data_IF_349062211666
#
_entry.id   IF_349062211666
#
_cell.length_a   1.000
_cell.length_b   1.000
_cell.length_c   1.000
_cell.angle_alpha   90.00
_cell.angle_beta   90.00
_cell.angle_gamma   90.00
#
_symmetry.space_group_name_H-M   'P 1'
#
loop_
_entity.id
_entity.type
_entity.pdbx_description
1 polymer ?
#
# COMPACT_ATOMS: atom_id res chain seq x y z
N UNK A 1 39.82 -7.68 13.94
CA UNK A 1 40.33 -6.20 14.25
C UNK A 1 40.90 -6.12 12.42
N UNK A 2 39.99 -5.83 11.94
CA UNK A 2 40.69 -5.08 10.41
C UNK A 2 39.88 -4.00 9.95
N UNK A 3 40.00 -3.27 9.86
CA UNK A 3 39.56 -1.65 9.44
C UNK A 3 38.89 -1.62 8.01
N UNK A 4 37.11 -1.16 8.05
CA UNK A 4 36.79 -1.09 7.24
C UNK A 4 36.65 0.55 6.98
N UNK A 5 37.72 1.49 6.16
CA UNK A 5 37.61 2.65 6.25
C UNK A 5 38.41 2.66 5.14
N UNK A 6 38.37 2.08 3.92
CA UNK A 6 39.23 2.54 2.80
C UNK A 6 38.75 2.12 1.61
N UNK A 7 37.31 3.15 1.42
CA UNK A 7 36.88 3.03 -0.21
C UNK A 7 36.67 4.79 -0.55
N UNK A 8 37.09 5.64 -0.04
CA UNK A 8 37.13 7.05 -0.41
C UNK A 8 38.23 7.39 -0.47
N UNK A 9 38.56 6.97 -1.75
CA UNK A 9 39.78 7.87 -2.24
C UNK A 9 40.20 7.14 -3.93
N UNK A 10 40.24 8.12 -5.24
CA UNK A 10 40.16 7.85 -6.76
C UNK A 10 39.12 8.36 -7.53
N UNK A 11 38.93 9.58 -7.72
CA UNK A 11 38.90 10.40 -8.95
C UNK A 11 39.01 11.64 -8.70
N UNK A 12 39.80 12.69 -8.31
CA UNK A 12 39.79 14.27 -8.07
C UNK A 12 41.36 14.11 -9.38
N UNK A 13 40.66 14.60 -10.62
CA UNK A 13 41.30 14.93 -11.89
C UNK A 13 40.98 16.35 -12.59
N UNK A 14 41.57 17.34 -12.48
CA UNK A 14 41.18 18.82 -13.12
C UNK A 14 40.70 18.44 -14.44
N UNK A 15 39.69 19.65 -13.79
CA UNK A 15 39.61 20.83 -15.61
C UNK A 15 38.70 21.80 -15.40
N UNK A 16 38.48 22.99 -14.71
CA UNK A 16 37.63 24.10 -14.41
C UNK A 16 35.74 23.73 -14.95
N UNK A 17 35.12 24.55 -14.60
CA UNK A 17 34.04 24.53 -14.63
C UNK A 17 32.93 23.57 -15.21
N UNK A 18 33.45 22.44 -14.66
CA UNK A 18 32.54 20.80 -15.20
C UNK A 18 31.98 20.34 -13.66
N UNK A 19 32.62 20.80 -12.65
CA UNK A 19 32.54 20.54 -11.17
C UNK A 19 30.93 20.85 -10.76
N UNK A 20 30.63 21.98 -10.84
CA UNK A 20 29.48 22.07 -11.05
C UNK A 20 28.06 21.91 -11.63
N UNK A 21 28.62 21.31 -12.82
CA UNK A 21 27.64 20.38 -13.28
C UNK A 21 27.44 19.25 -12.82
N UNK A 22 28.63 18.67 -12.41
CA UNK A 22 28.57 17.12 -12.14
C UNK A 22 27.86 16.93 -10.65
N UNK A 23 28.05 17.93 -10.24
CA UNK A 23 27.41 18.19 -8.51
C UNK A 23 25.51 18.18 -8.99
N UNK A 24 25.31 19.35 -9.78
CA UNK A 24 24.08 19.30 -10.26
C UNK A 24 23.81 17.88 -10.92
N UNK A 25 24.31 17.22 -11.35
CA UNK A 25 23.91 15.86 -11.88
C UNK A 25 23.86 15.01 -11.46
N UNK A 26 24.91 15.08 -10.33
CA UNK A 26 24.38 14.07 -9.27
C UNK A 26 23.66 14.30 -8.09
N UNK A 27 23.15 15.52 -7.66
CA UNK A 27 22.31 15.96 -7.53
C UNK A 27 20.75 15.87 -8.02
N UNK A 28 20.94 15.99 -9.25
CA UNK A 28 19.70 15.62 -9.86
C UNK A 28 19.13 14.08 -10.22
N UNK A 29 20.08 13.23 -10.31
CA UNK A 29 19.90 11.65 -10.03
C UNK A 29 19.91 11.03 -8.65
N UNK A 30 20.33 11.82 -7.46
CA UNK A 30 19.79 11.43 -5.96
C UNK A 30 18.10 11.98 -5.77
N UNK A 31 18.01 12.96 -6.72
CA UNK A 31 16.65 13.54 -6.04
C UNK A 31 15.49 12.85 -7.13
N UNK A 32 16.14 12.05 -8.85
CA UNK A 32 15.21 11.51 -9.85
C UNK A 32 15.24 9.85 -8.90
N UNK A 33 15.89 9.22 -8.08
CA UNK A 33 15.73 7.61 -7.24
C UNK A 33 15.17 8.09 -5.97
N UNK A 34 14.93 9.24 -5.57
CA UNK A 34 13.58 10.04 -4.29
C UNK A 34 12.13 9.26 -4.57
N UNK A 35 12.06 8.90 -5.89
CA UNK A 35 10.41 8.46 -6.59
C UNK A 35 9.81 7.23 -5.95
N UNK A 36 11.24 6.70 -5.64
CA UNK A 36 10.59 5.27 -4.99
C UNK A 36 9.91 5.23 -3.63
N UNK A 37 9.81 6.62 -2.97
CA UNK A 37 9.57 6.56 -2.19
C UNK A 37 7.37 7.39 -2.07
N UNK A 38 7.02 7.01 -3.08
CA UNK A 38 5.76 7.00 -3.61
C UNK A 38 4.89 5.32 -4.10
N UNK A 39 6.07 4.83 -3.61
CA UNK A 39 5.59 2.98 -3.81
C UNK A 39 4.71 2.40 -2.84
N UNK A 40 4.04 2.32 -3.22
CA UNK A 40 2.96 1.85 -1.55
C UNK A 40 2.98 0.13 -1.54
N UNK A 41 4.25 0.17 -1.46
CA UNK A 41 4.82 -1.70 -0.78
C UNK A 41 5.45 -1.21 0.24
N UNK A 42 5.84 -0.39 0.40
CA UNK A 42 6.81 -0.42 1.67
C UNK A 42 8.23 -0.98 1.58
N UNK A 43 8.88 -1.29 0.34
CA UNK A 43 9.90 -2.30 0.65
C UNK A 43 11.00 -1.48 0.67
N UNK A 44 11.12 0.28 0.67
CA UNK A 44 12.69 0.72 1.09
C UNK A 44 12.34 1.75 2.03
N UNK A 45 11.51 1.80 2.95
CA UNK A 45 11.15 2.70 4.05
C UNK A 45 12.43 2.39 5.15
N UNK A 46 13.10 3.86 5.62
CA UNK A 46 14.69 3.69 6.58
C UNK A 46 13.54 3.34 8.10
N UNK A 47 14.45 2.90 8.80
CA UNK A 47 13.43 2.42 10.52
C UNK A 47 12.85 3.74 10.93
N UNK A 48 13.61 5.18 10.96
CA UNK A 48 13.31 6.30 11.00
C UNK A 48 11.52 6.99 10.55
N UNK A 49 11.43 6.32 9.04
CA UNK A 49 10.39 6.89 8.14
C UNK A 49 9.16 6.04 8.68
N UNK A 50 9.48 4.42 8.88
CA UNK A 50 8.24 4.06 9.61
C UNK A 50 7.84 3.84 10.84
N UNK A 51 8.71 4.71 11.86
CA UNK A 51 8.67 5.20 12.99
C UNK A 51 7.53 6.27 13.51
N UNK A 52 7.70 7.19 12.17
CA UNK A 52 7.00 8.38 12.13
C UNK A 52 5.81 8.02 10.70
N UNK A 53 5.78 6.86 10.32
CA UNK A 53 4.64 6.50 10.31
C UNK A 53 3.48 5.97 10.98
N UNK A 54 4.12 4.82 11.84
CA UNK A 54 3.16 4.20 12.85
C UNK A 54 2.83 5.62 13.83
N UNK A 55 3.43 6.87 13.72
CA UNK A 55 2.63 8.14 14.53
C UNK A 55 1.79 8.85 13.79
N UNK A 56 1.64 8.83 13.00
CA UNK A 56 0.39 9.28 12.12
C UNK A 56 -0.45 8.31 11.94
N UNK A 57 -0.59 6.68 12.55
CA UNK A 57 -1.97 6.23 12.33
C UNK A 57 -2.31 6.36 13.54
N UNK A 58 -3.56 6.43 13.19
CA UNK A 58 -5.15 6.45 14.22
C UNK A 58 -5.16 5.30 14.88
N UNK A 59 -5.24 5.35 16.64
CA UNK A 59 -4.85 3.93 17.40
C UNK A 59 -6.93 3.86 17.65
N UNK A 60 -8.15 4.64 17.91
CA UNK A 60 -9.08 4.64 17.63
C UNK A 60 -10.33 4.65 16.64
N UNK A 61 -11.30 4.14 16.90
CA UNK A 61 -12.15 4.06 15.73
C UNK A 61 -12.52 6.15 15.56
N UNK A 62 -12.76 6.45 16.36
CA UNK A 62 -12.97 7.69 16.44
C UNK A 62 -11.76 8.96 15.56
N UNK A 63 -10.32 8.64 15.52
CA UNK A 63 -9.68 9.12 14.89
C UNK A 63 -9.24 8.62 13.39
N UNK A 64 -9.92 7.43 13.11
CA UNK A 64 -10.16 6.94 11.80
C UNK A 64 -10.90 7.96 10.95
N UNK A 65 -10.60 8.61 10.46
CA UNK A 65 -11.19 9.14 8.97
C UNK A 65 -12.02 7.82 8.20
N UNK A 66 -13.13 8.75 7.48
CA UNK A 66 -13.68 7.91 6.50
C UNK A 66 -14.03 6.51 6.54
N UNK A 67 -14.30 5.55 5.62
CA UNK A 67 -14.98 4.28 5.63
C UNK A 67 -16.19 3.88 6.58
N UNK A 68 -16.98 4.98 6.89
CA UNK A 68 -17.99 5.08 7.64
C UNK A 68 -19.00 4.45 7.88
N UNK A 69 -19.25 3.22 6.78
CA UNK A 69 -20.43 2.38 7.16
C UNK A 69 -19.41 0.95 7.37
N UNK A 70 -17.73 0.84 7.17
CA UNK A 70 -17.30 -0.02 7.79
C UNK A 70 -17.15 -0.24 9.13
N UNK A 71 -16.79 1.21 9.41
CA UNK A 71 -16.37 1.65 11.28
C UNK A 71 -18.09 1.58 12.12
N UNK A 72 -18.70 2.03 11.28
CA UNK A 72 -20.47 1.83 12.20
C UNK A 72 -20.38 0.40 12.35
N UNK A 73 -20.68 -0.36 11.44
CA UNK A 73 -20.37 -1.77 11.29
C UNK A 73 -19.31 -2.98 12.67
N UNK A 74 -18.70 -2.50 12.78
CA UNK A 74 -17.17 -2.84 13.34
C UNK A 74 -17.08 -2.37 14.88
N UNK A 75 -17.60 -1.31 15.20
CA UNK A 75 -18.15 -0.53 16.13
C UNK A 75 -19.36 -1.65 16.66
N UNK A 76 -20.00 -1.83 16.26
CA UNK A 76 -21.15 -2.91 17.26
C UNK A 76 -20.67 -4.41 16.98
N UNK A 77 -20.04 -4.76 16.59
CA UNK A 77 -19.16 -6.14 16.57
C UNK A 77 -18.53 -5.77 17.34
N UNK A 78 -17.43 -5.09 17.53
CA UNK A 78 -16.71 -4.73 18.68
C UNK A 78 -17.23 -5.20 20.18
N UNK A 79 -18.60 -4.08 20.03
CA UNK A 79 -19.05 -3.72 20.97
C UNK A 79 -19.57 -4.90 21.89
N UNK A 80 -20.20 -5.76 20.78
CA UNK A 80 -20.81 -6.97 21.22
C UNK A 80 -20.12 -8.23 21.44
N UNK A 81 -19.12 -8.41 20.66
CA UNK A 81 -17.84 -9.20 21.09
C UNK A 81 -17.53 -8.82 23.06
N UNK A 82 -16.83 -7.90 23.31
CA UNK A 82 -16.69 -7.55 24.45
C UNK A 82 -18.03 -7.27 25.47
N UNK A 83 -18.94 -7.58 24.79
CA UNK A 83 -20.43 -7.63 26.10
C UNK A 83 -20.00 -9.12 26.51
N UNK A 84 -20.09 -10.19 25.49
CA UNK A 84 -20.12 -11.33 25.60
C UNK A 84 -18.57 -11.78 25.94
N UNK A 85 -17.74 -11.75 26.27
CA UNK A 85 -16.51 -11.48 26.63
C UNK A 85 -15.27 -12.53 25.52
N UNK A 86 -15.90 -12.77 24.09
CA UNK A 86 -15.47 -13.72 23.10
C UNK A 86 -14.48 -13.05 22.68
N UNK A 87 -14.16 -14.03 22.04
CA UNK A 87 -13.41 -13.12 20.29
C UNK A 87 -14.41 -13.45 19.54
N UNK A 88 -13.86 -11.75 18.54
CA UNK A 88 -14.55 -10.99 17.44
C UNK A 88 -13.91 -12.21 16.48
N UNK A 89 -15.61 -12.86 15.45
CA UNK A 89 -15.47 -13.22 14.68
C UNK A 89 -14.10 -12.78 13.43
N UNK A 90 -14.02 -13.73 12.93
CA UNK A 90 -13.19 -13.92 11.58
C UNK A 90 -13.10 -12.54 10.83
N UNK A 91 -12.32 -11.23 10.53
CA UNK A 91 -12.84 -10.94 9.82
C UNK A 91 -11.46 -10.40 9.03
N UNK A 92 -12.10 -9.89 7.57
CA UNK A 92 -11.42 -9.47 6.43
C UNK A 92 -11.32 -8.28 5.63
N UNK A 93 -10.44 -7.31 5.50
CA UNK A 93 -10.29 -6.41 5.10
C UNK A 93 -9.73 -6.75 3.75
N UNK A 94 -10.49 -6.15 2.23
CA UNK A 94 -10.05 -6.14 0.80
C UNK A 94 -10.06 -4.87 0.49
N UNK A 95 -9.21 -4.32 -0.34
CA UNK A 95 -9.30 -3.12 -1.31
C UNK A 95 -8.05 -2.83 -1.69
N UNK A 96 -7.31 -1.86 -2.49
CA UNK A 96 -6.63 -1.19 -2.44
C UNK A 96 -5.49 -0.76 -1.53
N UNK A 97 -4.21 -0.64 -1.87
CA UNK A 97 -3.07 -0.71 -0.96
C UNK A 97 -3.48 0.77 -0.33
N UNK A 98 -2.93 0.99 0.83
CA UNK A 98 -2.62 1.95 1.48
C UNK A 98 -3.76 2.58 2.30
N UNK A 99 -5.27 1.95 1.74
CA UNK A 99 -6.46 2.22 2.60
C UNK A 99 -6.42 2.32 3.82
N UNK A 100 -5.33 1.62 4.74
CA UNK A 100 -6.00 1.45 6.24
C UNK A 100 -5.94 -0.10 6.61
N UNK A 101 -6.06 -0.93 5.86
CA UNK A 101 -6.16 -2.48 6.33
C UNK A 101 -5.59 -2.60 8.09
N UNK A 102 -4.00 -2.34 7.65
CA UNK A 102 -3.50 -2.60 8.65
C UNK A 102 -3.27 -2.01 10.53
N UNK A 103 -3.99 -0.70 9.76
CA UNK A 103 -4.45 0.35 10.84
C UNK A 103 -5.66 -0.20 11.45
N UNK A 104 -6.76 -0.22 10.73
CA UNK A 104 -8.03 -1.25 11.07
C UNK A 104 -7.79 -2.22 12.13
N UNK A 105 -6.64 -3.29 11.75
CA UNK A 105 -6.08 -4.40 12.42
C UNK A 105 -6.04 -3.92 14.13
N UNK A 106 -5.09 -3.06 13.86
CA UNK A 106 -4.50 -2.28 15.08
C UNK A 106 -5.42 -1.45 16.07
N UNK A 107 -6.65 -0.53 15.42
CA UNK A 107 -7.84 -0.13 15.98
C UNK A 107 -8.68 -1.39 16.77
N UNK A 108 -8.46 -2.55 15.84
CA UNK A 108 -9.80 -3.93 16.54
C UNK A 108 -9.24 -3.90 17.96
N UNK A 109 -7.84 -4.51 17.70
CA UNK A 109 -6.79 -4.69 18.63
C UNK A 109 -7.04 -3.95 20.16
N UNK A 110 -6.77 -2.79 19.84
CA UNK A 110 -7.18 -1.91 20.66
C UNK A 110 -8.07 -1.97 21.20
N UNK A 111 -9.37 -1.85 20.50
CA UNK A 111 -10.86 -1.31 20.93
C UNK A 111 -11.33 -2.70 21.56
N UNK A 112 -10.56 -3.85 21.09
CA UNK A 112 -10.71 -5.74 21.97
C UNK A 112 -10.45 -5.65 23.14
N UNK A 113 -9.17 -4.44 23.64
CA UNK A 113 -8.33 -4.25 24.56
C UNK A 113 -7.58 -5.84 24.62
N UNK A 114 -6.90 -5.97 23.59
CA UNK A 114 -6.19 -7.30 23.40
C UNK A 114 -4.64 -7.45 23.16
N UNK A 115 -3.85 -8.30 22.59
CA UNK A 115 -2.80 -8.54 22.04
C UNK A 115 -2.91 -8.44 20.99
N UNK A 116 -2.28 -8.23 19.76
CA UNK A 116 -2.19 -8.37 18.38
C UNK A 116 -0.60 -9.09 17.95
N UNK A 117 -0.98 -9.76 17.22
CA UNK A 117 0.27 -10.37 16.40
C UNK A 117 -0.19 -10.09 14.78
N UNK A 118 1.55 -9.55 14.49
CA UNK A 118 1.30 -8.85 12.83
C UNK A 118 2.27 -9.78 11.96
N UNK A 119 2.18 -10.49 11.02
CA UNK A 119 2.72 -11.10 9.87
C UNK A 119 1.87 -10.94 8.56
N UNK A 120 2.68 -11.65 7.44
CA UNK A 120 2.34 -11.44 6.51
C UNK A 120 2.27 -12.98 5.63
N UNK A 121 1.71 -13.11 4.34
CA UNK A 121 1.08 -14.24 3.49
C UNK A 121 2.62 -14.68 3.25
N UNK A 122 3.37 -14.16 2.24
CA UNK A 122 5.03 -14.02 2.06
C UNK A 122 5.81 -14.76 2.95
N UNK A 123 5.45 -14.02 4.55
CA UNK A 123 6.56 -14.77 5.75
C UNK A 123 6.20 -16.30 6.41
N UNK A 124 5.10 -16.99 5.81
CA UNK A 124 4.55 -17.84 6.17
C UNK A 124 4.71 -18.94 5.16
N UNK A 125 5.67 -19.40 5.18
CA UNK A 125 6.17 -20.19 3.85
C UNK A 125 5.79 -21.72 4.95
N UNK A 126 5.73 -22.46 5.91
CA UNK A 126 5.94 -23.19 6.19
C UNK A 126 4.68 -23.80 7.68
N UNK A 127 4.24 -25.15 7.62
CA UNK A 127 3.12 -24.94 8.67
C UNK A 127 3.65 -25.00 10.39
N UNK A 128 4.51 -24.83 10.59
CA UNK A 128 5.40 -25.11 11.49
C UNK A 128 5.69 -23.52 12.02
N UNK A 129 5.81 -22.34 10.76
CA UNK A 129 5.78 -21.06 11.31
C UNK A 129 4.63 -20.27 11.87
N UNK A 130 3.59 -20.83 10.94
CA UNK A 130 1.93 -20.77 11.73
C UNK A 130 1.98 -20.99 12.95
N UNK A 131 2.10 -22.32 13.35
CA UNK A 131 1.78 -22.80 14.72
C UNK A 131 2.45 -22.51 15.78
N UNK A 132 3.57 -21.64 15.28
CA UNK A 132 5.02 -20.77 16.41
C UNK A 132 3.44 -19.47 16.68
N UNK A 133 3.15 -19.04 15.70
CA UNK A 133 2.30 -17.82 16.12
C UNK A 133 1.19 -17.61 16.62
N UNK A 134 0.40 -19.17 16.20
CA UNK A 134 -1.02 -19.82 16.96
C UNK A 134 -0.62 -20.17 18.75
N UNK A 135 0.08 -20.33 18.86
CA UNK A 135 0.39 -21.27 19.87
C UNK A 135 1.08 -20.21 20.99
N UNK A 136 1.11 -19.19 20.67
CA UNK A 136 1.86 -17.95 21.07
C UNK A 136 0.92 -16.75 21.67
N UNK A 137 -0.65 -17.19 21.07
CA UNK A 137 -1.95 -16.35 21.53
C UNK A 137 -2.42 -16.51 22.87
N UNK A 138 -2.90 -15.75 23.09
CA UNK A 138 -3.33 -15.39 24.14
C UNK A 138 -4.80 -15.14 23.99
N UNK A 139 -5.63 -15.70 24.63
CA UNK A 139 -7.38 -15.50 24.52
C UNK A 139 -7.75 -14.04 23.90
N UNK A 140 -8.28 -14.54 22.91
CA UNK A 140 -9.46 -13.35 22.50
C UNK A 140 -8.00 -12.75 21.83
N UNK A 141 -6.90 -13.05 21.43
CA UNK A 141 -5.80 -12.22 20.58
C UNK A 141 -5.74 -12.09 19.25
N UNK A 142 -5.49 -10.91 18.75
CA UNK A 142 -5.59 -10.50 17.37
C UNK A 142 -4.29 -11.29 16.38
N UNK A 143 -4.68 -12.29 15.57
CA UNK A 143 -3.66 -12.28 14.52
C UNK A 143 -4.04 -11.76 13.13
N UNK A 144 -3.45 -10.87 13.17
CA UNK A 144 -3.20 -10.02 11.47
C UNK A 144 -2.22 -10.43 10.75
N UNK A 145 -2.59 -11.18 9.44
CA UNK A 145 -1.90 -11.45 8.44
C UNK A 145 -1.99 -10.49 7.05
N UNK A 146 -1.37 -9.70 6.79
CA UNK A 146 -0.96 -9.10 5.39
C UNK A 146 -1.12 -9.75 4.27
N UNK A 147 -1.73 -9.18 2.80
CA UNK A 147 -1.45 -10.12 2.00
C UNK A 147 -2.02 -11.67 1.88
N UNK A 148 -3.00 -12.04 3.05
CA UNK A 148 -3.37 -13.57 2.71
C UNK A 148 -3.50 -13.95 1.61
N UNK A 149 -3.92 -13.54 0.57
CA UNK A 149 -3.84 -14.34 -0.59
C UNK A 149 -2.75 -15.21 -1.18
N UNK A 150 -1.63 -14.79 -0.35
CA UNK A 150 -0.43 -15.06 -1.01
C UNK A 150 0.65 -15.99 0.32
N UNK A 151 -0.93 -16.94 1.14
CA UNK A 151 -0.03 -17.71 1.59
C UNK A 151 -0.03 -18.91 0.78
N UNK A 152 0.67 -19.98 1.13
CA UNK A 152 0.77 -21.08 0.38
C UNK A 152 -0.58 -22.27 0.95
N UNK A 153 -0.36 -22.94 -0.27
CA UNK A 153 -2.21 -23.66 0.15
C UNK A 153 -1.95 -24.75 1.33
N UNK A 154 -0.82 -25.03 1.64
CA UNK A 154 -0.29 -25.93 2.44
C UNK A 154 -0.94 -25.41 4.15
N UNK A 155 -0.26 -24.24 3.94
CA UNK A 155 -0.48 -23.22 5.34
C UNK A 155 -1.70 -22.87 5.43
N UNK A 156 -2.39 -22.79 4.17
CA UNK A 156 -3.66 -22.28 4.17
C UNK A 156 -4.53 -23.47 5.04
N UNK A 157 -4.77 -24.46 4.54
CA UNK A 157 -5.06 -25.50 4.77
C UNK A 157 -5.22 -26.11 6.53
N UNK A 158 -3.84 -25.55 7.31
CA UNK A 158 -3.65 -25.96 8.44
C UNK A 158 -4.21 -24.54 9.55
N UNK A 159 -4.68 -23.19 8.47
CA UNK A 159 -5.58 -21.87 9.24
C UNK A 159 -7.20 -22.58 9.29
N UNK A 160 -7.58 -23.74 7.98
CA UNK A 160 -8.91 -23.59 8.45
C UNK A 160 -9.27 -24.45 9.41
N UNK A 161 -8.54 -25.19 9.64
CA UNK A 161 -8.69 -25.94 10.97
C UNK A 161 -8.60 -25.33 12.41
N UNK A 162 -7.43 -24.31 12.80
CA UNK A 162 -7.67 -23.03 13.60
C UNK A 162 -8.66 -22.03 13.56
N UNK A 163 -8.97 -21.51 12.50
CA UNK A 163 -10.02 -20.48 12.86
C UNK A 163 -11.55 -20.87 13.06
N UNK A 164 -11.71 -23.07 12.37
CA UNK A 164 -12.82 -23.52 12.83
C UNK A 164 -13.07 -24.07 14.00
N UNK A 165 -12.08 -24.99 14.38
CA UNK A 165 -12.12 -25.41 16.15
C UNK A 165 -11.27 -25.08 16.87
N UNK A 166 -10.33 -24.33 16.67
CA UNK A 166 -9.04 -23.66 17.20
C UNK A 166 -8.03 -24.86 18.06
N UNK A 167 -7.80 -25.51 16.59
CA UNK A 167 -6.71 -26.67 17.07
C UNK A 167 -5.89 -26.87 15.77
N UNK A 168 -4.79 -26.90 15.64
CA UNK A 168 -4.09 -27.36 14.84
C UNK A 168 -3.32 -28.72 14.89
N UNK A 169 -3.00 -29.41 13.83
CA UNK A 169 -2.54 -30.70 13.51
C UNK A 169 -1.29 -30.83 13.20
N UNK A 170 -0.33 -30.92 14.15
CA UNK A 170 1.04 -30.97 13.45
C UNK A 170 2.09 -32.26 13.32
N UNK A 171 2.08 -32.77 12.15
CA UNK A 171 3.15 -33.78 11.88
C UNK A 171 4.35 -33.74 12.21
N UNK A 172 5.28 -34.53 13.45
CA UNK A 172 6.50 -34.48 14.18
C UNK A 172 7.42 -35.38 13.42
N UNK A 173 7.02 -36.58 12.86
CA UNK A 173 7.55 -36.97 11.82
C UNK A 173 7.34 -37.73 10.39
N UNK A 174 7.82 -37.58 9.35
CA UNK A 174 7.73 -38.12 8.25
C UNK A 174 7.91 -39.47 7.97
N UNK A 175 7.30 -40.09 6.90
CA UNK A 175 7.77 -41.68 6.87
C UNK A 175 6.39 -42.64 7.62
N UNK A 176 6.66 -43.79 7.32
CA UNK A 176 5.91 -45.21 8.23
C UNK A 176 5.70 -44.70 9.29
N UNK A 177 6.11 -44.35 10.26
CA UNK A 177 6.39 -44.14 11.81
C UNK A 177 5.47 -42.09 12.09
N UNK A 178 5.17 -41.53 11.31
CA UNK A 178 4.69 -40.31 11.27
C UNK A 178 3.56 -40.12 12.17
N UNK A 179 3.63 -39.44 13.40
CA UNK A 179 2.56 -39.21 14.13
C UNK A 179 1.76 -37.73 14.34
N UNK A 180 1.14 -37.75 14.17
CA UNK A 180 0.07 -36.39 14.21
C UNK A 180 -0.15 -36.03 16.14
N UNK A 181 0.03 -34.68 16.15
CA UNK A 181 0.08 -33.77 17.57
C UNK A 181 -1.02 -33.21 16.97
N UNK A 182 -2.01 -33.14 17.92
CA UNK A 182 -3.24 -32.10 17.80
C UNK A 182 -3.04 -31.12 19.03
N UNK A 183 -2.57 -29.84 18.69
CA UNK A 183 -2.28 -28.75 19.87
C UNK A 183 -4.10 -27.79 19.97
N UNK A 184 -4.56 -27.46 21.13
CA UNK A 184 -5.58 -26.80 21.32
C UNK A 184 -4.93 -25.37 21.34
N UNK A 185 -5.79 -24.26 20.73
CA UNK A 185 -5.52 -23.18 20.69
C UNK A 185 -6.23 -22.23 21.31
N UNK A 186 -6.27 -21.08 21.92
CA UNK A 186 -6.89 -20.15 22.49
C UNK A 186 -7.90 -19.98 21.29
N UNK A 187 -9.24 -19.29 21.75
CA UNK A 187 -9.98 -18.87 21.40
C UNK A 187 -9.32 -17.67 20.78
N UNK A 188 -9.26 -17.01 19.20
CA UNK A 188 -8.58 -15.71 18.59
C UNK A 188 -9.27 -15.35 17.28
N UNK A 189 -8.92 -14.19 17.23
CA UNK A 189 -9.43 -12.95 16.20
C UNK A 189 -8.45 -13.34 15.02
N UNK A 190 -8.63 -13.92 13.59
CA UNK A 190 -7.86 -13.85 12.71
C UNK A 190 -8.47 -12.42 11.92
N UNK A 191 -7.57 -11.39 11.49
CA UNK A 191 -7.78 -10.15 10.86
C UNK A 191 -7.10 -10.49 9.54
N UNK A 192 -7.52 -10.96 7.97
CA UNK A 192 -6.98 -11.01 7.11
C UNK A 192 -6.89 -10.11 6.28
N UNK A 193 -5.84 -9.10 5.50
CA UNK A 193 -6.02 -8.20 5.02
C UNK A 193 -5.28 -8.55 3.56
N UNK A 194 -5.86 -8.10 2.56
CA UNK A 194 -5.74 -8.45 0.63
C UNK A 194 -5.78 -7.22 0.08
N UNK A 195 -5.16 -7.51 -1.17
CA UNK A 195 -5.22 -6.67 -2.53
C UNK A 195 -6.35 -6.96 -3.39
N UNK A 196 -6.16 -8.33 -3.34
CA UNK A 196 -6.41 -9.22 -4.42
C UNK A 196 -7.31 -10.59 -4.19
N UNK A 197 -8.79 -10.04 -3.27
CA UNK A 197 -9.40 -10.69 -2.85
C UNK A 197 -10.46 -11.85 -3.70
N UNK A 198 -10.05 -12.07 -5.23
CA UNK A 198 -10.48 -12.87 -6.20
C UNK A 198 -9.10 -14.00 -6.05
N UNK A 199 -8.01 -13.71 -5.58
CA UNK A 199 -7.44 -14.84 -5.05
C UNK A 199 -7.40 -15.99 -4.00
N UNK A 200 -8.16 -15.40 -3.13
CA UNK A 200 -8.52 -16.23 -1.69
C UNK A 200 -9.43 -17.49 -2.49
N UNK A 201 -9.54 -18.35 -1.97
CA UNK A 201 -9.78 -19.78 -1.97
C UNK A 201 -11.19 -19.64 -1.58
N UNK A 202 -12.20 -19.97 -1.83
CA UNK A 202 -13.82 -19.98 -1.72
C UNK A 202 -13.97 -20.57 -0.20
N UNK A 203 -13.13 -21.73 0.53
CA UNK A 203 -13.51 -22.26 1.41
C UNK A 203 -12.96 -20.71 2.70
N UNK A 204 -11.58 -20.67 2.28
CA UNK A 204 -10.88 -19.66 3.03
C UNK A 204 -12.28 -18.20 3.63
N UNK A 205 -12.30 -17.96 2.59
CA UNK A 205 -13.08 -16.42 1.88
C UNK A 205 -14.42 -16.81 3.06
N UNK A 206 -15.25 -18.25 2.99
CA UNK A 206 -16.33 -18.96 3.63
C UNK A 206 -16.07 -18.99 5.40
N UNK A 207 -15.03 -18.61 5.77
CA UNK A 207 -14.25 -18.62 6.99
C UNK A 207 -14.32 -17.32 7.71
N UNK A 208 -14.36 -16.46 7.01
CA UNK A 208 -14.45 -14.98 7.81
C UNK A 208 -16.02 -14.52 7.72
N UNK A 209 -16.46 -14.32 9.08
CA UNK A 209 -17.59 -13.95 9.74
C UNK A 209 -18.25 -12.27 8.91
N UNK A 210 -16.62 -11.81 9.24
CA UNK A 210 -16.68 -10.01 8.84
C UNK A 210 -15.92 -9.85 7.06
N UNK A 211 -16.24 -9.37 6.50
CA UNK A 211 -15.73 -8.99 5.42
C UNK A 211 -16.50 -7.48 4.85
N UNK A 212 -15.00 -6.40 4.69
CA UNK A 212 -15.52 -5.10 4.73
C UNK A 212 -14.24 -4.76 3.54
N UNK A 213 -14.54 -4.17 2.52
CA UNK A 213 -14.12 -3.23 1.24
C UNK A 213 -13.84 -2.33 1.48
N UNK A 214 -12.14 -1.61 1.52
CA UNK A 214 -12.18 -0.33 2.06
C UNK A 214 -12.59 0.05 0.36
N UNK A 215 -12.94 1.25 0.12
CA UNK A 215 -13.05 2.19 -0.40
C UNK A 215 -11.92 3.41 -1.00
N UNK A 216 -11.21 4.23 -1.95
CA UNK A 216 -10.85 5.27 -2.15
C UNK A 216 -11.38 6.35 -1.53
N UNK A 217 -10.57 7.21 -0.58
CA UNK A 217 -11.03 8.52 -0.20
C UNK A 217 -11.12 9.42 -1.19
N UNK A 218 -12.29 10.62 -0.72
CA UNK A 218 -12.42 11.82 -1.86
C UNK A 218 -11.64 12.80 -1.31
N UNK A 219 -11.07 13.74 -1.80
CA UNK A 219 -9.76 15.10 -1.52
C UNK A 219 -10.23 15.28 -1.03
N UNK A 220 -11.60 15.69 0.47
CA UNK A 220 -12.22 16.73 1.24
C UNK A 220 -11.26 15.64 2.45
N UNK A 221 -11.54 14.24 2.57
CA UNK A 221 -11.39 13.24 3.81
C UNK A 221 -10.10 13.39 3.88
N UNK A 222 -9.57 13.45 2.70
CA UNK A 222 -7.72 13.17 2.67
C UNK A 222 -7.42 14.63 3.33
N UNK A 223 -7.93 15.62 2.95
CA UNK A 223 -7.31 17.00 3.41
C UNK A 223 -7.11 17.37 4.99
N UNK A 224 -8.63 16.76 5.33
CA UNK A 224 -8.61 16.20 6.75
C UNK A 224 -7.44 15.09 7.76
N UNK A 225 -7.26 14.66 7.04
CA UNK A 225 -6.10 13.31 7.36
C UNK A 225 -5.12 14.51 7.01
N UNK A 226 -4.62 15.29 5.92
CA UNK A 226 -3.19 15.84 5.90
C UNK A 226 -3.27 16.88 7.19
N UNK A 227 -4.33 17.40 7.30
CA UNK A 227 -4.07 18.40 8.39
C UNK A 227 -3.85 17.92 9.87
N UNK A 228 -4.63 16.91 9.86
CA UNK A 228 -4.39 15.74 11.28
C UNK A 228 -2.69 15.46 11.40
N UNK A 229 -2.24 15.06 10.74
CA UNK A 229 -0.91 14.25 10.21
C UNK A 229 0.31 15.59 10.03
N UNK A 230 -0.31 16.41 9.54
CA UNK A 230 0.91 17.94 9.54
C UNK A 230 0.76 18.73 10.88
N UNK A 231 -0.19 18.75 11.65
CA UNK A 231 -0.61 19.03 13.24
C UNK A 231 0.37 17.90 13.62
N UNK A 232 0.39 16.65 14.03
CA UNK A 232 1.22 16.02 14.46
C UNK A 232 2.63 15.56 14.33
N UNK A 233 3.29 15.88 12.70
CA UNK A 233 4.17 16.10 12.69
C UNK A 233 5.32 17.72 12.79
N UNK A 234 4.10 18.43 13.75
CA UNK A 234 4.09 20.10 14.00
C UNK A 234 4.41 21.16 12.57
N UNK A 235 3.92 20.72 11.61
CA UNK A 235 4.18 21.38 10.53
C UNK A 235 2.62 22.26 10.22
N UNK A 236 2.78 23.80 9.97
CA UNK A 236 1.74 24.55 10.10
C UNK A 236 1.61 24.31 8.76
N UNK A 237 0.24 24.28 8.27
CA UNK A 237 -0.42 23.75 6.81
C UNK A 237 -1.66 24.77 5.97
N UNK A 238 -1.81 25.60 5.20
CA UNK A 238 -3.05 26.16 4.71
C UNK A 238 -4.17 25.07 4.07
N UNK A 239 -5.29 25.31 4.54
CA UNK A 239 -6.07 24.48 3.98
C UNK A 239 -6.04 24.12 2.47
N UNK A 240 -5.83 25.14 1.67
CA UNK A 240 -5.67 25.59 0.34
C UNK A 240 -4.37 24.29 0.08
N UNK A 241 -3.72 24.03 0.72
CA UNK A 241 -2.16 23.26 0.45
C UNK A 241 -2.79 22.15 0.73
N UNK A 242 -3.41 21.72 2.11
CA UNK A 242 -3.66 20.18 2.32
C UNK A 242 -4.55 19.44 1.28
N UNK A 243 -5.46 20.43 0.77
CA UNK A 243 -6.65 20.09 -0.13
C UNK A 243 -5.62 19.38 -1.59
N UNK A 244 -4.53 20.45 -2.06
CA UNK A 244 -3.50 20.58 -2.79
C UNK A 244 -2.85 18.94 -3.27
N UNK A 245 -2.56 18.81 -1.97
CA UNK A 245 -1.92 17.52 -1.46
C UNK A 245 -2.64 16.24 -1.40
N UNK A 246 -3.93 16.50 -0.98
CA UNK A 246 -4.56 15.81 -1.05
C UNK A 246 -5.40 15.18 -2.32
N UNK A 247 -5.36 15.89 -2.90
CA UNK A 247 -6.66 15.93 -4.68
C UNK A 247 -5.55 15.00 -5.47
N UNK A 248 -3.69 15.17 -5.00
CA UNK A 248 -2.30 14.34 -5.95
C UNK A 248 -2.56 13.01 -5.11
N UNK A 249 -3.01 13.08 -4.26
CA UNK A 249 -2.68 11.26 -3.21
C UNK A 249 -2.97 10.45 -3.61
N UNK A 250 -4.08 10.22 -5.12
CA UNK A 250 -4.41 9.40 -5.49
C UNK A 250 -5.86 8.61 -4.87
N UNK A 251 -6.39 9.51 -3.85
CA UNK A 251 -7.71 8.90 -3.01
C UNK A 251 -6.82 7.93 -1.54
N UNK A 252 -5.46 7.61 -1.31
CA UNK A 252 -5.23 7.00 -0.55
C UNK A 252 -4.62 7.93 0.35
N UNK A 253 -4.37 7.42 2.02
CA UNK A 253 -3.96 8.22 3.20
C UNK A 253 -2.73 7.82 2.95
N UNK A 254 -2.11 6.60 2.80
CA UNK A 254 -0.54 6.81 2.44
C UNK A 254 0.27 7.19 2.02
N UNK A 255 -0.34 7.60 0.29
CA UNK A 255 0.54 8.60 -0.18
C UNK A 255 0.11 10.10 -0.15
N UNK A 256 -1.40 10.26 0.28
CA UNK A 256 -1.32 11.44 1.24
C UNK A 256 -0.13 12.01 2.14
N UNK A 257 0.16 10.94 2.79
CA UNK A 257 0.85 11.12 4.17
C UNK A 257 2.24 11.74 3.15
N UNK A 258 3.07 10.71 2.37
CA UNK A 258 3.86 10.25 1.95
C UNK A 258 4.56 11.74 1.27
N UNK A 259 3.29 12.42 0.34
CA UNK A 259 3.40 13.60 -0.10
C UNK A 259 3.54 15.03 0.66
N UNK A 260 2.95 14.92 1.83
CA UNK A 260 3.06 15.85 3.36
C UNK A 260 4.49 15.56 3.77
N UNK A 261 4.93 14.58 3.97
CA UNK A 261 6.14 14.18 4.41
C UNK A 261 7.15 15.56 3.51
N UNK A 262 7.39 14.75 2.56
CA UNK A 262 8.42 15.42 1.27
C UNK A 262 7.51 16.79 1.40
N UNK A 263 6.75 17.41 0.86
CA UNK A 263 6.26 18.43 1.20
C UNK A 263 6.77 19.55 2.24
N UNK A 264 6.86 18.81 3.19
CA UNK A 264 7.55 19.88 4.49
C UNK A 264 9.16 20.07 4.24
N UNK A 265 9.79 19.07 3.74
CA UNK A 265 10.99 19.25 3.55
C UNK A 265 11.17 19.74 2.48
N UNK A 266 10.28 20.56 1.77
CA UNK A 266 10.63 21.94 0.66
C UNK A 266 10.38 23.25 1.95
N UNK A 267 9.38 23.04 2.67
CA UNK A 267 9.01 23.98 3.25
C UNK A 267 9.98 24.47 3.91
N UNK A 268 10.71 23.48 4.73
CA UNK A 268 11.52 23.88 5.91
C UNK A 268 13.01 24.57 5.16
N UNK A 269 13.29 24.20 4.08
CA UNK A 269 14.60 24.44 3.07
C UNK A 269 14.89 25.54 1.88
N UNK A 270 13.01 25.80 1.60
CA UNK A 270 13.05 26.78 0.59
C UNK A 270 11.68 27.93 0.69
N UNK A 271 11.24 27.33 2.08
CA UNK A 271 9.98 28.56 2.54
C UNK A 271 10.80 29.19 4.06
N UNK A 272 9.82 29.13 4.57
CA UNK A 272 9.36 29.96 6.21
C UNK A 272 8.98 28.34 7.44
N UNK A 273 9.17 27.13 7.15
CA UNK A 273 8.92 26.17 7.84
C UNK A 273 7.06 25.88 7.64
N UNK A 274 6.53 26.71 6.57
CA UNK A 274 4.66 26.65 6.76
C UNK A 274 4.69 25.91 5.27
N UNK A 275 3.38 25.47 4.97
CA UNK A 275 2.99 24.68 3.72
C UNK A 275 1.82 25.61 3.21
N UNK A 276 2.14 26.42 2.63
CA UNK A 276 0.95 27.62 1.92
C UNK A 276 0.93 26.53 0.44
N UNK A 277 0.06 26.86 -0.34
CA UNK A 277 -0.17 26.51 -1.63
C UNK A 277 0.95 26.71 -2.51
N UNK A 278 1.88 27.74 -2.50
CA UNK A 278 3.04 27.74 -3.03
C UNK A 278 4.17 26.90 -3.00
N UNK A 279 4.61 26.84 -1.59
CA UNK A 279 5.43 25.34 -1.12
C UNK A 279 4.40 23.90 -1.49
N UNK A 280 3.50 24.13 -1.31
CA UNK A 280 2.62 22.62 -1.72
C UNK A 280 2.71 22.12 -3.49
N UNK A 281 2.73 23.45 -4.50
CA UNK A 281 2.51 23.47 -5.67
C UNK A 281 4.34 23.30 -6.03
N UNK A 282 5.00 23.82 -5.77
CA UNK A 282 6.44 23.69 -5.96
C UNK A 282 6.86 22.42 -5.55
N UNK A 283 6.68 21.65 -4.38
CA UNK A 283 7.20 20.56 -4.02
C UNK A 283 6.29 19.61 -4.55
N UNK A 284 5.12 19.57 -5.08
CA UNK A 284 4.28 18.22 -5.89
C UNK A 284 4.91 18.54 -7.29
N UNK A 285 4.82 19.42 -7.66
CA UNK A 285 5.89 19.67 -9.14
C UNK A 285 7.47 18.94 -9.23
N UNK A 286 8.17 19.28 -8.16
CA UNK A 286 9.69 18.69 -8.16
C UNK A 286 9.39 17.25 -7.89
N UNK A 287 8.39 16.81 -7.61
CA UNK A 287 8.57 15.15 -7.08
C UNK A 287 7.99 14.72 -8.48
N UNK A 288 7.32 15.24 -9.32
CA UNK A 288 6.83 14.86 -10.67
C UNK A 288 5.52 14.42 -10.77
N UNK A 289 4.77 14.85 -9.82
CA UNK A 289 3.10 14.54 -9.58
C UNK A 289 2.73 15.65 -9.82
N UNK A 290 1.58 14.94 -11.32
CA UNK A 290 1.05 15.89 -11.93
C UNK A 290 -0.39 16.91 -11.31
N UNK A 291 -1.08 17.22 -11.74
CA UNK A 291 -2.44 17.87 -11.26
C UNK A 291 -3.43 16.75 -10.72
N UNK A 292 -3.38 15.87 -11.91
CA UNK A 292 -4.11 14.42 -11.81
C UNK A 292 -3.92 13.31 -10.71
N UNK A 293 -2.60 13.77 -9.90
CA UNK A 293 -1.94 12.64 -8.94
C UNK A 293 -1.11 11.63 -9.84
N UNK A 294 -0.70 11.83 -10.89
CA UNK A 294 0.03 10.47 -11.90
C UNK A 294 1.42 10.97 -11.79
N UNK A 295 2.21 10.08 -11.70
CA UNK A 295 3.42 10.15 -11.52
C UNK A 295 4.45 9.98 -12.80
N UNK A 296 5.82 9.58 -12.65
CA UNK A 296 6.54 9.69 -14.52
C UNK A 296 6.16 8.41 -14.64
N UNK A 297 6.05 7.45 -13.62
CA UNK A 297 5.51 5.89 -14.49
C UNK A 297 4.27 5.72 -14.71
N UNK A 298 3.53 6.53 -14.14
CA UNK A 298 2.11 6.50 -15.13
C UNK A 298 1.99 7.52 -16.36
N UNK A 299 2.64 7.98 -16.17
CA UNK A 299 2.47 9.07 -17.72
C UNK A 299 3.68 8.18 -18.92
N UNK A 300 4.06 7.69 -18.19
CA UNK A 300 5.37 6.38 -19.41
C UNK A 300 4.62 5.40 -19.31
N UNK A 301 3.64 4.92 -18.83
CA UNK A 301 2.35 3.67 -18.91
C UNK A 301 1.89 4.20 -20.34
N UNK A 302 1.18 5.28 -19.91
CA UNK A 302 0.14 5.65 -20.56
C UNK A 302 0.98 6.44 -22.29
N UNK A 303 1.94 7.13 -22.45
CA UNK A 303 2.94 7.38 -23.67
C UNK A 303 2.75 6.33 -24.08
N UNK A 304 3.47 5.05 -23.91
CA UNK A 304 4.07 3.65 -24.43
C UNK A 304 2.85 3.54 -24.94
N UNK A 305 1.31 2.98 -24.19
CA UNK A 305 0.52 2.45 -24.86
C UNK A 305 -0.51 3.25 -25.92
N UNK A 306 -0.12 4.67 -25.86
CA UNK A 306 -0.63 5.58 -26.93
C UNK A 306 0.54 5.80 -28.30
N UNK A 307 1.75 5.72 -27.52
CA UNK A 307 2.72 6.26 -28.91
C UNK A 307 3.30 4.61 -29.66
N UNK A 308 3.93 4.24 -28.74
CA UNK A 308 4.01 2.11 -28.70
C UNK A 308 3.23 1.69 -29.99
N UNK A 309 2.03 1.61 -29.23
CA UNK A 309 1.10 0.60 -29.09
C UNK A 309 -0.48 1.16 -29.57
N UNK A 310 -0.40 2.51 -30.67
CA UNK A 310 -1.41 3.55 -31.16
C UNK A 310 -2.83 2.87 -29.76
N UNK A 311 -2.91 3.15 -29.04
CA UNK A 311 -3.90 3.47 -27.97
C UNK A 311 -4.31 1.71 -27.46
N UNK A 312 -3.44 1.21 -28.09
CA UNK A 312 -4.01 -0.53 -27.39
C UNK A 312 -4.68 -1.56 -28.68
N UNK A 313 -5.56 -2.06 -27.86
CA UNK A 313 -5.04 -3.00 -26.41
C UNK A 313 -3.66 -3.91 -26.58
N UNK A 314 -2.88 -3.85 -25.58
CA UNK A 314 -1.59 -4.36 -25.06
C UNK A 314 -1.86 -4.91 -24.10
N UNK A 315 -0.74 -6.28 -23.74
CA UNK A 315 -1.15 -7.16 -23.24
C UNK A 315 -0.09 -6.78 -21.85
N UNK A 316 -0.34 -7.15 -20.82
CA UNK A 316 0.28 -7.10 -19.32
C UNK A 316 2.11 -7.10 -19.53
N UNK A 317 2.42 -8.28 -19.85
CA UNK A 317 3.70 -8.26 -19.68
C UNK A 317 4.18 -7.96 -21.28
N UNK A 318 3.68 -7.60 -22.14
CA UNK A 318 4.13 -6.59 -22.99
C UNK A 318 4.45 -5.10 -22.76
N UNK A 319 3.59 -4.63 -21.83
CA UNK A 319 3.44 -3.33 -21.40
C UNK A 319 4.58 -3.92 -20.27
N UNK A 320 4.69 -4.23 -19.62
CA UNK A 320 5.35 -3.88 -18.12
C UNK A 320 7.08 -4.39 -18.80
N UNK A 321 7.45 -5.07 -20.23
CA UNK A 321 8.62 -4.83 -20.77
C UNK A 321 9.20 -3.16 -21.49
N UNK A 322 7.65 -2.81 -21.73
CA UNK A 322 8.08 -2.03 -22.62
C UNK A 322 8.50 -0.43 -21.36
N UNK A 323 7.75 -0.50 -20.43
CA UNK A 323 7.98 0.22 -19.53
C UNK A 323 8.82 -0.26 -18.72
N UNK A 324 9.54 -1.26 -18.70
CA UNK A 324 11.71 -2.09 -17.83
C UNK A 324 10.70 -2.12 -16.59
N UNK A 325 9.36 -2.42 -16.35
CA UNK A 325 8.47 -2.49 -15.14
C UNK A 325 8.09 -4.19 -14.62
N UNK A 326 7.70 -4.35 -13.07
CA UNK A 326 7.43 -5.57 -13.47
C UNK A 326 6.36 -5.76 -13.36
N UNK A 327 5.44 -7.09 -14.21
CA UNK A 327 3.95 -7.24 -14.42
C UNK A 327 3.09 -6.73 -13.82
N UNK A 328 3.53 -7.85 -12.04
CA UNK A 328 2.64 -7.31 -10.80
C UNK A 328 2.83 -5.71 -10.51
N UNK A 329 4.03 -5.46 -10.11
CA UNK A 329 4.04 -4.33 -10.18
C UNK A 329 2.72 -3.04 -10.59
N UNK A 330 2.68 -3.51 -12.24
CA UNK A 330 2.06 -2.50 -13.19
C UNK A 330 0.40 -2.63 -12.75
N UNK A 331 0.49 -4.36 -12.52
CA UNK A 331 -1.44 -4.55 -11.98
C UNK A 331 -1.84 -4.01 -11.12
N UNK A 332 -0.79 -3.93 -9.98
CA UNK A 332 -1.19 -4.15 -8.30
C UNK A 332 -1.08 -2.38 -7.97
N UNK A 333 -0.08 -1.86 -8.47
CA UNK A 333 0.39 -0.38 -8.14
C UNK A 333 -0.66 0.38 -9.14
N UNK A 334 -0.32 0.65 -10.74
CA UNK A 334 -0.20 1.29 -11.50
C UNK A 334 -2.09 1.30 -11.76
N UNK A 335 -2.35 0.16 -12.68
CA UNK A 335 -3.45 0.16 -13.37
C UNK A 335 -4.63 0.28 -12.52
N UNK A 336 -4.84 -0.19 -10.82
CA UNK A 336 -6.19 0.36 -10.35
C UNK A 336 -6.42 1.52 -10.45
N UNK A 337 -5.10 2.63 -10.11
CA UNK A 337 -5.73 4.11 -10.20
C UNK A 337 -6.28 4.35 -11.33
N UNK A 338 -5.64 3.70 -12.35
CA UNK A 338 -5.29 4.38 -13.55
C UNK A 338 -6.88 4.08 -14.75
N UNK A 339 -7.37 3.00 -13.90
CA UNK A 339 -8.71 2.50 -14.40
C UNK A 339 -9.86 3.22 -13.84
N UNK A 340 -9.79 3.48 -12.55
CA UNK A 340 -10.42 4.59 -11.51
C UNK A 340 -10.76 5.27 -12.13
N UNK A 341 -9.44 6.50 -12.59
CA UNK A 341 -9.39 7.81 -12.93
C UNK A 341 -9.83 7.81 -14.82
N UNK A 342 -10.34 6.87 -15.34
CA UNK A 342 -10.54 6.37 -16.93
C UNK A 342 -9.49 6.23 -17.18
N UNK A 343 -8.14 6.93 -17.51
CA UNK A 343 -7.26 6.85 -18.05
C UNK A 343 -7.31 5.69 -18.89
N UNK A 344 -7.38 4.56 -17.96
CA UNK A 344 -6.94 3.03 -19.65
C UNK A 344 -8.37 2.24 -19.13
N UNK A 345 -8.80 1.25 -19.73
CA UNK A 345 -9.67 0.65 -19.97
C UNK A 345 -9.29 -1.09 -19.73
N UNK A 346 -9.37 -1.81 -18.73
CA UNK A 346 -9.00 -3.55 -19.26
C UNK A 346 -10.24 -4.10 -20.19
N UNK A 347 -9.42 -4.60 -21.35
CA UNK A 347 -10.52 -5.37 -22.31
C UNK A 347 -10.09 -6.49 -22.21
N UNK A 348 -10.78 -7.47 -22.63
CA UNK A 348 -10.15 -9.64 -22.96
C UNK A 348 -8.70 -9.24 -23.06
N UNK A 349 -8.58 -8.61 -24.66
CA UNK A 349 -7.43 -8.18 -25.25
C UNK A 349 -6.21 -7.78 -24.86
N UNK A 350 -6.03 -7.08 -23.71
CA UNK A 350 -5.17 -5.93 -22.93
C UNK A 350 -5.90 -4.81 -22.58
N UNK A 351 -4.70 -4.05 -22.39
CA UNK A 351 -5.00 -2.78 -21.51
C UNK A 351 -5.41 -1.46 -22.99
N UNK A 352 -6.12 -0.64 -22.67
CA UNK A 352 -6.33 0.58 -24.13
C UNK A 352 -6.22 1.71 -23.45
N UNK A 353 -5.88 2.87 -24.12
CA UNK A 353 -6.21 4.55 -23.67
C UNK A 353 -7.05 4.86 -24.28
N UNK A 354 -8.06 5.54 -22.74
CA UNK A 354 -9.20 6.40 -23.08
C UNK A 354 -8.81 7.51 -23.50
N UNK A 355 -9.77 8.28 -24.17
CA UNK A 355 -9.98 9.75 -24.21
C UNK A 355 -9.72 10.82 -23.23
N UNK A 356 -9.30 10.04 -22.43
CA UNK A 356 -9.21 11.14 -21.41
C UNK A 356 -7.81 11.19 -20.82
N UNK A 357 -6.36 9.87 -21.60
CA UNK A 357 -5.55 9.73 -21.38
C UNK A 357 -4.67 10.86 -22.66
N UNK A 358 -5.30 10.32 -23.75
CA UNK A 358 -4.84 10.94 -25.07
C UNK A 358 -5.33 12.96 -24.43
N UNK A 359 -6.09 13.20 -24.27
CA UNK A 359 -5.96 14.64 -23.75
C UNK A 359 -5.11 14.93 -22.61
N UNK A 360 -4.52 14.39 -21.69
CA UNK A 360 -4.01 14.34 -20.87
C UNK A 360 -2.36 14.59 -21.15
N UNK A 361 -2.31 13.64 -21.98
CA UNK A 361 -0.88 14.12 -22.50
C UNK A 361 -0.80 14.49 -23.65
N UNK A 362 -2.00 15.67 -24.24
CA UNK A 362 -1.56 16.42 -24.98
C UNK A 362 -1.48 16.21 -26.79
N UNK A 363 -2.07 14.79 -26.63
CA UNK A 363 -1.65 13.85 -27.84
C UNK A 363 -3.20 13.54 -28.77
N UNK A 364 -3.63 13.98 -30.15
CA UNK A 364 -4.84 13.97 -30.79
C UNK A 364 -4.24 12.23 -31.10
N UNK A 365 -6.02 12.03 -31.03
CA UNK A 365 -6.42 10.43 -30.92
C UNK A 365 -6.18 10.28 -32.79
N UNK A 366 -5.85 9.06 -33.11
CA UNK A 366 -5.63 9.12 -34.96
C UNK A 366 -7.17 8.14 -34.35
N UNK A 367 -8.27 8.20 -35.43
CA UNK A 367 -9.17 7.35 -35.69
C UNK A 367 -8.71 6.22 -36.18
N UNK A 368 -8.91 4.85 -35.57
CA UNK A 368 -8.90 3.86 -36.21
C UNK A 368 -9.74 3.76 -37.20
N UNK A 369 -8.67 3.67 -38.17
CA UNK A 369 -9.75 3.50 -39.65
C UNK A 369 -10.30 2.25 -39.26
N UNK A 370 -11.57 2.15 -39.17
CA UNK A 370 -13.12 1.11 -39.34
C UNK A 370 -12.36 0.33 -40.51
N UNK A 371 -12.07 -1.33 -40.36
CA UNK A 371 -11.88 -2.24 -41.30
C UNK A 371 -13.21 -2.05 -41.57
N UNK A 372 -13.30 -1.97 -43.36
CA UNK A 372 -14.51 -1.77 -44.12
C UNK A 372 -14.23 -3.50 -45.08
N UNK A 373 -14.31 -3.98 -43.86
CA UNK A 373 -15.01 -5.46 -44.39
C UNK A 373 -14.91 -6.28 -43.44
#
# INVERSE_FOLDING_TARGET
MRNQDDFFFVFAFLIGDSLVFLLCYFNFYYICIMNENLNPTNEHFSSEELDVEKKLRPLSFDDFAGQDKVLENLKVFVQAANMRGEALDHTLFHGPPGLGKTTLANILANELNVGIKITSGPVLDKPGDLAGLLTNLEERDVLFIDEIHRLSPIVEEYLYSAMEDFKIDIMIESGPNARTVQIHLNPFTLVGATTRSGLLTSPMRARFGIQSRLQYYNTELLATIVERSASILQVPISLNAAIEIAGRSRGTPRIANALLRRVRDFAQIKGNGSIDMEIAKFGLNALNVDAHGLDEMDNKILSVIIEKFKGGPVGLSTLATAVSENSETIEEVYEPFLIQEGFIMRTPRGREATDKAYKHLGVTKIPKQGNLF
#
